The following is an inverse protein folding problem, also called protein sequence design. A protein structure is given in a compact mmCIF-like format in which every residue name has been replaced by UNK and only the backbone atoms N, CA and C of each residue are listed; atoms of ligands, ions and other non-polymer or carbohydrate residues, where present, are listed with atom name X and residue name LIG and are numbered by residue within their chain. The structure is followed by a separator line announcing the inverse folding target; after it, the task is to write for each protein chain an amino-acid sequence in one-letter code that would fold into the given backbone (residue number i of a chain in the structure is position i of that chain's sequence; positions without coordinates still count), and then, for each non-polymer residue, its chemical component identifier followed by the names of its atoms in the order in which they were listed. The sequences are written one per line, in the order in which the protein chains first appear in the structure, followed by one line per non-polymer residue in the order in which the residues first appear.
data_IF_440241256354
#
_entry.id   IF_440241256354
#
_cell.length_a   1.000
_cell.length_b   1.000
_cell.length_c   1.000
_cell.angle_alpha   90.00
_cell.angle_beta   90.00
_cell.angle_gamma   90.00
#
_symmetry.space_group_name_H-M   'P 1'
#
loop_
_entity.id
_entity.type
_entity.pdbx_description
1 polymer ?
#
# COMPACT_ATOMS: atom_id res chain seq x y z
N UNK A 1 4.21 -19.25 17.84
CA UNK A 1 2.89 -19.83 17.32
C UNK A 1 2.28 -19.42 16.32
N UNK A 2 1.49 -20.35 15.83
CA UNK A 2 0.34 -19.66 14.66
C UNK A 2 -0.78 -18.28 15.46
N UNK A 3 -1.17 -18.39 16.48
CA UNK A 3 -1.72 -17.71 16.76
C UNK A 3 -1.60 -16.00 17.27
N UNK A 4 0.06 -16.31 17.77
CA UNK A 4 1.20 -15.37 17.21
C UNK A 4 0.88 -14.32 16.00
N UNK A 5 0.98 -15.40 14.98
CA UNK A 5 0.90 -14.82 13.51
C UNK A 5 -0.38 -14.51 13.07
N UNK A 6 -1.73 -14.68 13.86
CA UNK A 6 -2.70 -14.14 12.97
C UNK A 6 -2.77 -12.57 13.47
N UNK A 7 -2.29 -12.41 14.51
CA UNK A 7 -2.32 -10.87 15.22
C UNK A 7 -1.06 -10.22 14.66
N UNK A 8 -0.28 -10.50 14.09
CA UNK A 8 0.82 -9.80 13.19
C UNK A 8 0.19 -9.14 12.19
N UNK A 9 0.78 -7.93 11.78
CA UNK A 9 0.67 -6.98 10.64
C UNK A 9 1.76 -6.97 10.15
N UNK A 10 1.10 -7.30 8.79
CA UNK A 10 2.42 -7.27 7.56
C UNK A 10 2.55 -5.90 7.02
N UNK A 11 3.40 -5.67 6.67
CA UNK A 11 3.49 -3.89 5.88
C UNK A 11 4.03 -4.29 4.48
N UNK A 12 3.72 -4.14 3.72
CA UNK A 12 4.49 -3.90 2.26
C UNK A 12 4.31 -2.56 1.68
N UNK A 13 5.67 -2.11 1.76
CA UNK A 13 6.13 -0.81 1.28
C UNK A 13 6.74 -0.67 0.04
N UNK A 14 6.13 0.31 -0.56
CA UNK A 14 6.08 0.31 -1.61
C UNK A 14 6.75 1.68 -1.88
N UNK A 15 8.09 2.38 -2.42
CA UNK A 15 8.41 3.37 -2.73
C UNK A 15 8.63 3.96 -4.11
N UNK A 16 8.11 5.21 -4.41
CA UNK A 16 8.54 5.79 -5.55
C UNK A 16 9.32 7.23 -5.55
N UNK A 17 10.17 7.43 -6.31
CA UNK A 17 10.59 8.77 -6.22
C UNK A 17 10.10 9.66 -7.80
N UNK A 18 8.95 10.77 -7.44
CA UNK A 18 8.71 11.32 -8.40
C UNK A 18 8.94 12.59 -7.67
N UNK A 19 9.41 13.61 -8.65
CA UNK A 19 9.17 15.12 -8.96
C UNK A 19 8.11 15.68 -9.26
N UNK A 20 7.20 15.06 -9.93
CA UNK A 20 5.69 15.35 -9.82
C UNK A 20 5.18 14.86 -9.13
N UNK A 21 4.47 15.67 -8.27
CA UNK A 21 3.17 15.32 -7.36
C UNK A 21 2.24 14.40 -8.28
N UNK A 22 2.24 14.03 -9.21
CA UNK A 22 1.29 13.88 -10.46
C UNK A 22 1.31 12.13 -10.53
N UNK A 23 0.40 11.62 -9.72
CA UNK A 23 -0.20 10.16 -10.68
C UNK A 23 0.62 8.98 -10.60
N UNK A 24 1.17 9.24 -8.98
CA UNK A 24 2.29 7.93 -8.82
C UNK A 24 1.01 7.20 -8.14
N UNK A 25 0.00 6.57 -8.72
CA UNK A 25 -0.31 5.93 -8.11
C UNK A 25 -1.01 4.34 -8.39
N UNK A 26 0.28 3.81 -8.11
CA UNK A 26 0.36 2.33 -9.14
C UNK A 26 1.31 1.68 -8.43
N UNK A 27 1.56 0.57 -8.32
CA UNK A 27 2.27 0.06 -7.57
C UNK A 27 2.49 -1.18 -7.92
N UNK A 28 3.31 -2.63 -8.23
CA UNK A 28 3.20 -3.97 -8.35
C UNK A 28 3.10 -5.18 -7.31
N UNK A 29 2.42 -5.50 -6.99
CA UNK A 29 2.67 -6.59 -6.36
C UNK A 29 3.12 -8.01 -7.17
N UNK A 30 3.85 -8.74 -6.56
CA UNK A 30 4.41 -10.04 -6.65
C UNK A 30 3.54 -11.49 -6.31
N UNK A 31 3.19 -12.14 -7.46
CA UNK A 31 2.00 -13.05 -6.86
C UNK A 31 2.19 -13.57 -5.47
N UNK A 32 3.39 -13.60 -4.94
CA UNK A 32 3.36 -13.99 -3.59
C UNK A 32 3.01 -13.05 -2.50
N UNK A 33 2.90 -11.71 -3.02
CA UNK A 33 2.71 -10.76 -1.98
C UNK A 33 1.18 -10.78 -2.29
N UNK A 34 0.50 -11.09 -3.49
CA UNK A 34 -1.00 -10.92 -3.39
C UNK A 34 -1.35 -12.28 -2.64
N UNK A 35 -0.83 -13.48 -2.91
CA UNK A 35 -1.30 -14.81 -2.00
C UNK A 35 -1.37 -13.87 -0.35
N UNK A 36 -0.44 -13.43 -0.02
CA UNK A 36 -0.22 -13.27 1.44
C UNK A 36 -1.70 -12.38 1.95
N UNK A 37 -1.27 -11.31 0.69
CA UNK A 37 -2.74 -10.04 0.94
C UNK A 37 -3.91 -11.05 1.33
N UNK A 38 -4.39 -11.88 0.04
CA UNK A 38 -5.12 -12.79 0.62
C UNK A 38 -5.49 -13.44 1.78
N UNK A 39 -4.56 -14.12 2.41
CA UNK A 39 -4.47 -14.72 3.28
C UNK A 39 -4.60 -14.21 4.26
N UNK A 40 -3.87 -12.77 4.95
CA UNK A 40 -4.19 -12.22 5.59
C UNK A 40 -5.31 -11.00 5.99
N UNK A 41 -5.76 -10.72 5.15
CA UNK A 41 -6.40 -10.21 5.22
C UNK A 41 -6.36 -8.54 5.38
N UNK A 42 -7.38 -7.98 6.49
CA UNK A 42 -7.46 -6.85 7.54
C UNK A 42 -5.75 -7.21 8.00
N UNK A 43 -4.82 -7.84 8.35
CA UNK A 43 -4.09 -7.43 8.67
C UNK A 43 -2.59 -7.55 7.69
N UNK A 44 -2.89 -7.30 6.54
CA UNK A 44 -2.04 -6.77 5.64
C UNK A 44 -2.30 -5.37 5.08
N UNK A 45 -1.12 -4.56 5.01
CA UNK A 45 -0.90 -3.29 4.52
C UNK A 45 0.07 -3.02 3.73
N UNK A 46 -0.60 -2.33 2.63
CA UNK A 46 0.29 -1.55 1.80
C UNK A 46 1.12 -0.22 1.86
N UNK A 47 2.29 0.88 2.34
CA UNK A 47 2.67 1.40 2.81
C UNK A 47 3.17 1.86 1.53
N UNK A 48 3.16 2.98 0.22
CA UNK A 48 2.98 3.52 -0.58
C UNK A 48 4.06 4.89 -0.30
N UNK A 49 4.94 4.74 -0.43
CA UNK A 49 5.89 5.97 0.32
C UNK A 49 6.42 6.75 -0.75
N UNK A 50 5.80 8.42 -1.21
CA UNK A 50 6.07 9.24 -2.34
C UNK A 50 6.86 10.17 -1.55
N UNK A 51 8.27 10.36 -2.42
CA UNK A 51 9.05 11.28 -1.60
C UNK A 51 9.50 12.32 -2.40
N UNK A 52 8.88 13.42 -2.34
CA UNK A 52 9.39 14.55 -3.93
C UNK A 52 9.82 16.22 -3.04
N UNK A 53 9.72 16.63 -3.75
CA UNK A 53 10.31 18.04 -2.93
C UNK A 53 9.51 18.92 -2.08
N UNK A 54 8.53 18.18 -1.73
CA UNK A 54 7.40 18.97 -0.61
C UNK A 54 7.60 17.85 0.67
N UNK A 55 8.23 17.01 0.57
CA UNK A 55 8.99 15.82 1.56
C UNK A 55 8.20 14.34 1.31
N UNK A 56 7.83 13.65 2.81
CA UNK A 56 7.18 12.31 2.76
C UNK A 56 6.01 11.61 3.12
N UNK A 57 5.41 11.89 2.05
CA UNK A 57 3.91 11.50 2.17
C UNK A 57 3.93 9.54 1.94
N UNK A 58 3.46 8.87 2.67
CA UNK A 58 2.82 7.77 2.69
C UNK A 58 1.42 7.41 2.65
N UNK A 59 0.86 6.60 1.71
CA UNK A 59 -0.45 6.31 1.39
C UNK A 59 -1.02 4.62 2.21
N UNK A 60 -1.57 5.02 3.12
CA UNK A 60 -1.89 3.78 3.72
C UNK A 60 -2.87 2.74 3.03
N UNK A 61 -3.07 1.34 2.63
CA UNK A 61 -3.96 0.61 2.16
C UNK A 61 -3.96 -0.31 3.10
N UNK A 62 -5.59 -0.55 4.14
CA UNK A 62 -5.10 -1.76 4.91
C UNK A 62 -5.85 -2.39 3.62
N UNK A 63 -5.77 -4.06 3.77
CA UNK A 63 -6.62 -5.42 2.87
C UNK A 63 -7.25 -4.88 1.57
N UNK A 64 -5.58 -4.75 0.76
CA UNK A 64 -5.81 -3.98 -0.72
C UNK A 64 -6.75 -5.37 -1.06
N UNK A 65 -6.87 -6.32 -1.27
CA UNK A 65 -8.00 -7.16 -1.63
C UNK A 65 -9.51 -6.79 -1.53
N UNK A 66 -9.76 -6.41 -0.33
CA UNK A 66 -11.29 -5.96 0.26
C UNK A 66 -11.32 -4.65 -0.51
N UNK A 67 -10.30 -3.49 -0.99
CA UNK A 67 -10.23 -2.72 -1.37
C UNK A 67 -10.07 -2.75 -2.84
N UNK A 68 -10.13 -4.15 -3.38
CA UNK A 68 -10.52 -4.29 -4.81
C UNK A 68 -11.61 -5.32 -5.10
N UNK A 69 -12.00 -5.60 -4.10
CA UNK A 69 -13.15 -5.99 -4.04
C UNK A 69 -14.55 -5.03 -3.99
N UNK A 70 -14.20 -4.03 -3.71
CA UNK A 70 -15.04 -2.86 -3.65
C UNK A 70 -14.81 -1.89 -4.41
N UNK A 71 -14.19 -1.97 -5.76
CA UNK A 71 -13.57 -1.48 -6.79
C UNK A 71 -13.14 -0.13 -6.41
N UNK A 72 -12.65 -0.05 -5.20
CA UNK A 72 -10.93 1.21 -5.08
C UNK A 72 -10.15 0.99 -5.85
N UNK A 73 -9.50 0.24 -5.77
CA UNK A 73 -8.24 -0.19 -6.37
C UNK A 73 -8.77 -1.11 -8.03
N UNK A 74 -7.92 -1.18 -9.02
CA UNK A 74 -7.88 -1.90 -9.92
C UNK A 74 -6.67 -2.51 -9.66
N UNK A 75 -6.30 -3.99 -10.19
CA UNK A 75 -5.89 -4.58 -10.42
C UNK A 75 -5.59 -5.03 -12.13
N UNK A 76 -4.29 -4.97 -12.97
CA UNK A 76 -4.02 -6.64 -14.42
C UNK A 76 -3.83 -7.47 -13.97
N UNK A 77 -3.69 -7.96 -14.74
CA UNK A 77 -3.17 -9.22 -14.99
C UNK A 77 -1.87 -9.40 -14.62
N UNK A 78 -1.39 -8.63 -14.93
CA UNK A 78 0.06 -8.71 -14.15
C UNK A 78 0.74 -8.19 -12.80
N UNK A 79 -1.02 -8.06 -11.99
CA UNK A 79 -0.51 -7.91 -10.81
C UNK A 79 0.10 -5.85 -10.27
N UNK A 80 -0.27 -5.09 -11.68
CA UNK A 80 -0.34 -3.92 -11.57
C UNK A 80 -1.31 -3.32 -11.09
N UNK A 81 -1.16 -2.71 -9.64
CA UNK A 81 -2.35 -2.07 -8.57
C UNK A 81 -2.44 -0.59 -9.21
N UNK A 82 -3.32 -0.08 -9.26
CA UNK A 82 -3.97 1.27 -9.47
C UNK A 82 -4.70 1.68 -8.78
N UNK A 83 -4.45 2.05 -7.44
CA UNK A 83 -5.20 2.38 -6.53
C UNK A 83 -5.76 4.34 -6.31
N UNK A 84 -7.19 4.40 -5.85
CA UNK A 84 -7.79 5.70 -6.07
C UNK A 84 -7.92 6.20 -4.26
N UNK A 85 -8.01 7.52 -4.24
CA UNK A 85 -8.04 8.14 -3.00
C UNK A 85 -8.87 7.25 -2.08
N UNK A 86 -9.84 6.68 -2.22
CA UNK A 86 -10.86 5.93 -1.51
C UNK A 86 -10.17 4.51 -0.68
N UNK A 87 -8.92 4.31 -1.23
CA UNK A 87 -8.71 2.92 -1.22
C UNK A 87 -7.93 3.26 0.08
N UNK A 88 -7.78 4.24 0.30
CA UNK A 88 -6.97 4.19 1.67
C UNK A 88 -6.67 5.49 2.13
N UNK A 89 -5.54 5.82 3.01
CA UNK A 89 -5.47 7.18 3.85
C UNK A 89 -4.12 8.05 3.75
N UNK A 90 -3.93 8.99 3.38
CA UNK A 90 -2.66 9.93 3.56
C UNK A 90 -2.00 10.45 4.61
N UNK A 91 -0.21 9.78 4.82
CA UNK A 91 -0.36 10.52 6.24
C UNK A 91 1.05 11.07 5.95
N UNK A 92 1.56 12.39 6.34
CA UNK A 92 2.52 12.80 6.27
C UNK A 92 3.64 12.02 7.39
N UNK A 93 4.94 12.11 6.73
CA UNK A 93 5.61 11.92 7.79
C UNK A 93 6.40 12.84 8.14
N UNK A 94 6.74 13.07 9.52
CA UNK A 94 7.15 14.22 10.12
C UNK A 94 8.78 13.87 10.38
N UNK A 95 9.84 14.39 9.99
CA UNK A 95 11.16 14.33 10.12
C UNK A 95 11.33 14.90 11.16
N UNK A 96 12.14 13.35 12.10
CA UNK A 96 12.44 13.69 12.96
C UNK A 96 13.91 14.47 12.68
N UNK A 97 13.72 15.96 13.54
CA UNK A 97 15.27 16.35 13.45
C UNK A 97 15.72 16.47 14.76
N UNK A 98 16.36 15.81 14.92
CA UNK A 98 17.37 16.09 16.47
C UNK A 98 18.32 17.55 16.49
#
# INVERSE_FOLDING_TARGET
SIEIEKNKRYIEVKTTKSRKAINNNRFKLTPNEWDTAETLGDNYFVYYLVINDEGRNIFVIQNPIKQFELGNIKVDKNLVVEFSKTSGQWHRLLEITN
#
